data_IF_043242790397
#
_entry.id   IF_043242790397
#
_cell.length_a   1.000
_cell.length_b   1.000
_cell.length_c   1.000
_cell.angle_alpha   90.00
_cell.angle_beta   90.00
_cell.angle_gamma   90.00
#
_symmetry.space_group_name_H-M   'P 1'
#
loop_
_entity.id
_entity.type
_entity.pdbx_description
1 polymer ?
#
# COMPACT_ATOMS: atom_id res chain seq x y z
N UNK A 1 -11.87 -12.83 14.81
CA UNK A 1 -10.46 -12.65 13.96
C UNK A 1 -10.50 -13.07 12.69
N UNK A 2 -11.25 -13.27 10.97
CA UNK A 2 -11.48 -14.10 9.72
C UNK A 2 -10.31 -14.46 9.45
N UNK A 3 -9.45 -15.54 9.00
CA UNK A 3 -8.35 -15.45 8.53
C UNK A 3 -8.54 -14.87 7.17
N UNK A 4 -8.00 -13.63 6.89
CA UNK A 4 -8.07 -13.39 5.36
C UNK A 4 -6.81 -13.88 4.92
N UNK A 5 -5.90 -14.48 4.91
CA UNK A 5 -5.55 -15.26 3.97
C UNK A 5 -6.66 -16.60 3.65
N UNK A 6 -6.91 -17.39 4.64
CA UNK A 6 -8.03 -18.30 3.81
C UNK A 6 -9.05 -17.68 3.10
N UNK A 7 -9.77 -16.54 3.44
CA UNK A 7 -10.60 -15.98 2.46
C UNK A 7 -10.04 -15.84 1.27
N UNK A 8 -8.71 -15.01 0.92
CA UNK A 8 -8.31 -14.68 -0.52
C UNK A 8 -8.20 -16.28 -1.32
N UNK A 9 -7.95 -17.27 -0.50
CA UNK A 9 -7.51 -18.41 -1.14
C UNK A 9 -8.67 -19.30 -1.70
N UNK A 10 -9.78 -19.27 -0.50
CA UNK A 10 -10.92 -20.12 -0.66
C UNK A 10 -12.46 -18.88 -0.59
N UNK A 11 -12.16 -18.05 -1.57
CA UNK A 11 -13.22 -16.75 -1.23
C UNK A 11 -14.70 -17.49 -1.46
N UNK A 12 -15.08 -18.58 -2.32
CA UNK A 12 -16.42 -19.03 -2.51
C UNK A 12 -17.21 -19.89 -1.27
N UNK A 13 -16.01 -20.36 -0.35
CA UNK A 13 -16.02 -21.26 1.00
C UNK A 13 -17.24 -19.98 1.51
N UNK A 14 -16.48 -19.01 2.12
CA UNK A 14 -17.23 -17.64 2.63
C UNK A 14 -18.27 -16.86 1.92
N UNK A 15 -18.30 -16.86 0.67
CA UNK A 15 -19.68 -16.53 0.19
C UNK A 15 -20.59 -17.90 0.56
N UNK A 16 -20.17 -18.69 0.08
CA UNK A 16 -21.23 -19.59 0.26
C UNK A 16 -21.71 -19.70 1.75
N UNK A 17 -21.16 -19.10 2.84
CA UNK A 17 -20.74 -19.24 4.73
C UNK A 17 -22.38 -18.09 4.29
N UNK A 18 -21.92 -17.00 3.84
CA UNK A 18 -22.99 -15.85 3.82
C UNK A 18 -24.17 -15.84 3.33
N UNK A 19 -24.20 -17.10 1.61
CA UNK A 19 -25.61 -17.41 1.39
C UNK A 19 -26.65 -18.21 2.45
N UNK A 20 -25.86 -19.14 3.16
CA UNK A 20 -26.50 -19.87 3.87
C UNK A 20 -26.61 -19.05 4.98
N UNK A 21 -26.29 -18.49 6.06
CA UNK A 21 -26.39 -17.42 6.98
C UNK A 21 -27.78 -16.39 6.46
N UNK A 22 -28.60 -15.97 5.37
CA UNK A 22 -28.92 -15.24 4.56
C UNK A 22 -28.55 -13.96 4.16
N UNK A 23 -27.03 -13.88 4.43
CA UNK A 23 -26.37 -12.85 4.40
C UNK A 23 -26.12 -12.34 3.10
N UNK A 24 -25.99 -10.96 2.66
CA UNK A 24 -24.62 -10.92 1.43
C UNK A 24 -23.93 -11.09 1.59
N UNK A 25 -23.47 -12.02 0.22
CA UNK A 25 -22.36 -12.50 -0.53
C UNK A 25 -21.26 -11.37 -0.35
N UNK A 26 -21.63 -10.63 -1.61
CA UNK A 26 -21.13 -9.53 -1.78
C UNK A 26 -20.24 -8.56 -0.58
N UNK A 27 -20.14 -8.92 0.60
CA UNK A 27 -19.43 -8.35 1.70
C UNK A 27 -18.16 -9.31 1.63
N UNK A 28 -18.12 -10.27 1.05
CA UNK A 28 -16.64 -10.96 0.91
C UNK A 28 -16.10 -10.35 -0.09
N UNK A 29 -16.69 -9.67 -1.18
CA UNK A 29 -16.21 -8.87 -2.25
C UNK A 29 -15.31 -8.03 -1.49
N UNK A 30 -16.40 -6.94 -0.91
CA UNK A 30 -15.90 -5.34 -0.57
C UNK A 30 -14.65 -5.81 0.29
N UNK A 31 -14.45 -7.08 1.28
CA UNK A 31 -13.55 -7.63 2.05
C UNK A 31 -12.27 -7.90 1.64
N UNK A 32 -12.51 -8.44 0.36
CA UNK A 32 -10.73 -8.80 -0.69
C UNK A 32 -10.41 -7.65 -1.01
N UNK A 33 -11.36 -6.28 -1.79
CA UNK A 33 -11.07 -5.69 -2.31
C UNK A 33 -10.54 -4.44 -1.17
N UNK A 34 -10.91 -4.25 -0.10
CA UNK A 34 -10.15 -3.47 1.19
C UNK A 34 -8.99 -4.37 1.71
N UNK A 35 -8.98 -5.22 1.47
CA UNK A 35 -7.57 -6.01 1.94
C UNK A 35 -6.31 -5.78 0.56
N UNK A 36 -7.03 -5.90 -0.55
CA UNK A 36 -6.19 -5.61 -1.27
C UNK A 36 -5.60 -4.13 -1.46
N UNK A 37 -6.60 -3.26 -1.24
CA UNK A 37 -6.15 -1.56 -1.33
C UNK A 37 -5.28 -1.77 -0.07
N UNK A 38 -5.29 -2.11 0.81
CA UNK A 38 -4.79 -1.98 1.50
C UNK A 38 -2.97 -2.61 1.43
N UNK A 39 -3.06 -3.72 1.27
CA UNK A 39 -1.43 -4.30 0.62
C UNK A 39 -0.88 -3.52 -0.50
N UNK A 40 -1.79 -2.83 -1.23
CA UNK A 40 -0.84 -2.38 -2.20
C UNK A 40 -0.45 -0.95 -1.42
N UNK A 41 -1.04 -0.31 -1.13
CA UNK A 41 -1.03 0.96 -0.31
C UNK A 41 0.54 0.72 0.71
N UNK A 42 0.56 -0.66 1.46
CA UNK A 42 1.52 -0.77 2.17
C UNK A 42 2.69 -0.55 0.71
N UNK A 43 2.68 -1.85 0.36
CA UNK A 43 3.56 -1.73 -0.90
C UNK A 43 4.70 -0.93 -1.38
N UNK A 44 3.27 0.04 -1.81
CA UNK A 44 3.81 1.47 -2.32
C UNK A 44 4.47 2.18 -1.43
N UNK A 45 4.10 2.24 -0.14
CA UNK A 45 4.63 3.08 0.70
C UNK A 45 6.21 2.58 0.64
N UNK A 46 6.44 1.35 1.13
CA UNK A 46 7.57 0.72 1.32
C UNK A 46 8.78 1.06 0.24
N UNK A 47 8.12 0.63 -1.07
CA UNK A 47 8.69 1.17 -2.21
C UNK A 47 9.35 2.82 -2.17
N UNK A 48 8.48 3.47 -1.89
CA UNK A 48 9.53 4.96 -2.20
C UNK A 48 9.61 5.36 -0.91
N UNK A 49 9.20 4.39 0.54
CA UNK A 49 10.48 4.85 1.02
C UNK A 49 11.97 4.44 1.29
N UNK A 50 12.05 2.87 0.43
CA UNK A 50 13.36 2.76 0.24
C UNK A 50 13.94 3.20 -1.00
N UNK A 51 13.50 3.51 -1.83
CA UNK A 51 13.94 5.10 -3.09
C UNK A 51 14.21 6.25 -2.66
N UNK A 52 13.29 6.76 -1.42
CA UNK A 52 13.92 8.25 -0.69
C UNK A 52 15.33 7.10 -0.14
N UNK A 53 15.43 6.65 0.31
CA UNK A 53 16.41 6.20 1.37
C UNK A 53 17.66 6.40 0.83
N UNK A 54 17.66 5.50 -0.70
CA UNK A 54 18.71 5.56 -1.63
C UNK A 54 19.09 6.26 -2.36
N UNK A 55 18.08 7.96 -2.56
CA UNK A 55 18.48 9.17 -3.28
C UNK A 55 18.95 9.75 -2.01
N UNK A 56 18.53 10.03 -0.98
CA UNK A 56 18.81 10.31 0.22
C UNK A 56 20.64 10.39 0.38
N UNK A 57 20.97 9.01 0.50
CA UNK A 57 22.42 8.60 0.00
C UNK A 57 23.25 9.20 -0.97
N UNK A 58 22.58 8.77 -2.73
CA UNK A 58 23.48 9.55 -3.21
C UNK A 58 23.45 10.74 -3.14
N UNK A 59 22.61 12.14 -2.79
CA UNK A 59 22.76 13.68 -2.71
C UNK A 59 23.89 13.56 -1.64
N UNK A 60 24.23 13.18 -0.55
CA UNK A 60 25.46 12.95 0.36
C UNK A 60 26.52 12.26 -0.32
N UNK A 61 26.63 11.68 -1.38
CA UNK A 61 28.17 10.92 -2.13
C UNK A 61 28.27 12.16 -3.07
N UNK A 62 26.90 13.51 -3.80
CA UNK A 62 27.22 13.87 -5.03
C UNK A 62 28.20 15.24 -4.75
N UNK A 63 28.52 16.12 -5.58
CA UNK A 63 29.10 17.49 -5.40
C UNK A 63 28.60 18.18 -6.97
N UNK A 64 28.52 19.24 -6.76
CA UNK A 64 28.14 19.99 -7.80
C UNK A 64 26.91 19.90 -8.31
N UNK A 65 26.93 20.37 -9.88
CA UNK A 65 25.54 20.30 -10.57
C UNK A 65 24.31 18.91 -10.61
N UNK A 66 25.38 18.32 -10.35
CA UNK A 66 24.32 16.96 -10.41
C UNK A 66 23.46 16.70 -8.78
N UNK A 67 24.19 17.62 -7.87
CA UNK A 67 23.56 17.79 -6.49
C UNK A 67 22.44 17.92 -6.72
N UNK A 68 22.13 19.62 -7.92
CA UNK A 68 20.81 20.20 -7.54
C UNK A 68 19.76 18.89 -8.24
N UNK A 69 20.16 18.42 -9.14
CA UNK A 69 18.84 17.75 -10.02
C UNK A 69 18.56 16.36 -9.00
N UNK A 70 19.77 16.22 -7.82
CA UNK A 70 19.04 15.12 -6.78
C UNK A 70 18.19 15.41 -6.23
N UNK A 71 18.91 16.73 -5.70
CA UNK A 71 17.36 17.64 -4.44
C UNK A 71 16.52 17.78 -4.79
N UNK A 72 15.62 18.49 -6.45
CA UNK A 72 14.69 18.28 -7.06
C UNK A 72 13.97 16.94 -6.84
N UNK A 73 14.38 15.74 -7.19
CA UNK A 73 14.17 14.26 -7.35
C UNK A 73 13.85 14.15 -5.95
N UNK A 74 14.41 14.50 -4.72
CA UNK A 74 14.29 14.54 -3.55
C UNK A 74 13.18 14.30 -3.09
N UNK A 75 13.12 16.29 -3.13
CA UNK A 75 11.66 16.56 -2.66
C UNK A 75 10.47 16.27 -3.54
N UNK A 76 10.79 15.76 -4.39
CA UNK A 76 9.22 15.21 -5.03
C UNK A 76 8.93 14.02 -4.88
N UNK A 77 9.99 13.05 -4.45
CA UNK A 77 9.82 11.72 -3.78
C UNK A 77 9.23 11.73 -2.40
N UNK A 78 10.10 12.73 -1.36
CA UNK A 78 9.44 13.05 -0.29
C UNK A 78 7.85 13.15 -0.32
N UNK A 79 7.23 14.15 -0.90
CA UNK A 79 5.97 14.55 -1.30
C UNK A 79 5.35 13.26 -1.67
N UNK A 80 5.67 12.44 -2.71
CA UNK A 80 5.36 11.02 -2.63
C UNK A 80 5.00 9.93 -1.61
N UNK A 81 6.14 10.22 -1.28
CA UNK A 81 6.02 9.35 0.35
C UNK A 81 4.75 9.42 0.99
N UNK A 82 5.02 10.78 1.37
CA UNK A 82 4.08 11.42 2.64
C UNK A 82 2.69 10.89 2.03
N UNK A 83 2.27 11.07 0.78
CA UNK A 83 0.66 10.68 -0.24
C UNK A 83 0.82 9.18 -0.19
N UNK A 84 1.74 8.54 -0.40
CA UNK A 84 1.41 7.44 -0.14
C UNK A 84 1.94 6.98 1.53
N UNK A 85 2.04 7.23 2.38
CA UNK A 85 1.86 6.97 3.62
C UNK A 85 0.28 7.29 4.14
N UNK A 86 -0.31 8.41 3.67
CA UNK A 86 -1.17 8.99 3.68
C UNK A 86 -2.64 7.81 3.13
N UNK A 87 -2.50 7.87 2.06
CA UNK A 87 -3.21 6.86 1.12
C UNK A 87 -3.39 4.87 1.99
N UNK A 88 -1.92 4.92 2.51
CA UNK A 88 -1.68 3.21 3.35
C UNK A 88 -2.36 3.78 4.27
N UNK A 89 -2.51 5.00 5.39
CA UNK A 89 -3.26 4.93 6.72
C UNK A 89 -4.89 4.44 6.55
N UNK A 90 -5.29 5.94 5.65
CA UNK A 90 -6.83 5.53 5.07
C UNK A 90 -6.97 4.31 5.03
N UNK A 91 -6.38 3.27 4.22
CA UNK A 91 -6.25 2.08 3.94
C UNK A 91 -6.77 0.77 5.26
N UNK A 92 -5.97 1.27 5.97
CA UNK A 92 -6.02 0.73 7.30
C UNK A 92 -7.31 0.84 8.27
N UNK A 93 -7.80 1.80 8.14
CA UNK A 93 -9.14 2.50 8.45
C UNK A 93 -10.42 2.48 8.24
N UNK A 94 -9.74 1.66 6.35
CA UNK A 94 -11.43 1.41 6.15
C UNK A 94 -11.51 -0.44 6.19
#
# INVERSE_FOLDING_TARGET
>A
MIDIKALRENPDLFRNSQKVRGEDPALVDQLIKADDLRRSAITEFESLRAEQNTLSKSVGATKGDEKNALLENAKKLATDVKAADAKRAAAEEA
#
